data_IF_251847311993
#
_entry.id   IF_251847311993
#
_cell.length_a   1.000
_cell.length_b   1.000
_cell.length_c   1.000
_cell.angle_alpha   90.00
_cell.angle_beta   90.00
_cell.angle_gamma   90.00
#
_symmetry.space_group_name_H-M   'P 1'
#
loop_
_entity.id
_entity.type
_entity.pdbx_description
1 polymer ?
#
# COMPACT_ATOMS: atom_id res chain seq x y z
N UNK A 1 -12.64 86.74 -73.44
CA UNK A 1 -11.27 86.60 -73.06
C UNK A 1 -11.18 85.96 -71.12
N UNK A 2 -12.41 85.29 -70.93
CA UNK A 2 -12.75 85.14 -69.40
C UNK A 2 -13.87 83.76 -68.66
N UNK A 3 -13.47 82.57 -69.88
CA UNK A 3 -13.96 81.24 -69.39
C UNK A 3 -13.08 80.32 -69.60
N UNK A 4 -11.95 80.45 -69.32
CA UNK A 4 -11.08 79.23 -69.26
C UNK A 4 -10.42 78.80 -67.89
N UNK A 5 -10.50 80.03 -66.97
CA UNK A 5 -10.19 79.40 -65.48
C UNK A 5 -10.62 79.24 -64.59
N UNK A 6 -12.17 78.82 -64.74
CA UNK A 6 -13.39 78.35 -63.78
C UNK A 6 -12.78 76.25 -63.96
N UNK A 7 -12.53 76.42 -65.29
CA UNK A 7 -11.86 74.90 -65.16
C UNK A 7 -11.01 74.14 -64.99
N UNK A 8 -9.66 75.07 -64.36
CA UNK A 8 -8.74 74.72 -64.11
C UNK A 8 -8.88 74.35 -62.53
N UNK A 9 -9.67 75.80 -62.13
CA UNK A 9 -9.60 75.46 -60.46
C UNK A 9 -10.25 74.66 -60.08
N UNK A 10 -11.69 73.96 -60.76
CA UNK A 10 -11.57 73.23 -60.46
C UNK A 10 -11.38 71.31 -60.47
N UNK A 11 -10.52 71.56 -61.46
CA UNK A 11 -9.42 70.38 -61.48
C UNK A 11 -8.49 70.56 -60.42
N UNK A 12 -7.96 71.46 -59.88
CA UNK A 12 -6.90 72.18 -58.74
C UNK A 12 -7.89 71.61 -57.52
N UNK A 13 -9.11 71.93 -57.95
CA UNK A 13 -9.76 71.41 -56.19
C UNK A 13 -10.25 70.06 -56.07
N UNK A 14 -10.13 68.98 -56.96
CA UNK A 14 -10.54 67.51 -57.25
C UNK A 14 -9.31 67.10 -56.96
N UNK A 15 -8.12 67.57 -57.47
CA UNK A 15 -6.56 67.04 -57.11
C UNK A 15 -6.10 67.64 -55.20
N UNK A 16 -6.66 68.56 -55.07
CA UNK A 16 -6.35 68.85 -53.79
C UNK A 16 -7.20 68.64 -52.66
N UNK A 17 -8.40 67.86 -53.18
CA UNK A 17 -9.25 66.71 -52.45
C UNK A 17 -8.79 65.52 -51.69
N UNK A 18 -8.31 65.75 -50.47
CA UNK A 18 -7.47 64.59 -49.49
C UNK A 18 -8.69 63.58 -49.06
N UNK A 19 -9.97 63.55 -49.83
CA UNK A 19 -11.16 63.17 -49.49
C UNK A 19 -10.57 61.26 -50.01
N UNK A 20 -10.02 60.79 -50.06
CA UNK A 20 -9.21 59.32 -50.33
C UNK A 20 -7.99 59.06 -49.40
N UNK A 21 -7.59 60.13 -48.55
CA UNK A 21 -6.48 59.53 -47.87
C UNK A 21 -6.62 58.98 -46.41
N UNK A 22 -8.03 59.53 -46.03
CA UNK A 22 -8.50 58.70 -44.76
C UNK A 22 -8.68 57.70 -45.38
N UNK A 23 -9.60 57.04 -46.52
CA UNK A 23 -10.01 55.37 -46.94
C UNK A 23 -8.55 54.90 -47.10
N UNK A 24 -7.19 55.32 -48.02
CA UNK A 24 -6.19 54.67 -47.86
C UNK A 24 -5.75 54.05 -46.54
N UNK A 25 -5.63 54.96 -45.43
CA UNK A 25 -5.16 55.06 -44.16
C UNK A 25 -5.86 53.83 -43.45
N UNK A 26 -7.55 53.44 -43.71
CA UNK A 26 -8.52 52.88 -42.96
C UNK A 26 -7.75 51.55 -43.33
N UNK A 27 -7.79 51.26 -44.53
CA UNK A 27 -7.26 50.41 -45.52
C UNK A 27 -6.18 49.66 -44.72
N UNK A 28 -5.30 50.65 -44.79
CA UNK A 28 -3.80 49.89 -44.15
C UNK A 28 -3.92 49.59 -42.63
N UNK A 29 -4.45 50.43 -41.90
CA UNK A 29 -5.03 49.97 -40.34
C UNK A 29 -5.91 48.88 -39.96
N UNK A 30 -6.92 48.65 -40.85
CA UNK A 30 -7.81 47.16 -41.48
C UNK A 30 -6.80 46.20 -41.23
N UNK A 31 -5.20 46.66 -42.19
CA UNK A 31 -4.70 45.60 -42.94
C UNK A 31 -3.43 45.01 -41.83
N UNK A 32 -3.14 45.93 -40.80
CA UNK A 32 -2.22 45.85 -39.65
C UNK A 32 -2.80 45.04 -38.57
N UNK A 33 -4.36 45.67 -38.37
CA UNK A 33 -5.04 45.11 -36.96
C UNK A 33 -5.62 43.36 -37.32
N UNK A 34 -5.89 43.39 -38.53
CA UNK A 34 -5.89 41.62 -38.96
C UNK A 34 -5.04 41.17 -38.64
N UNK A 35 -3.79 41.47 -39.34
CA UNK A 35 -2.37 40.82 -38.67
C UNK A 35 -2.00 40.46 -37.76
N UNK A 36 -1.69 41.54 -36.42
CA UNK A 36 -1.93 41.20 -35.09
C UNK A 36 -2.93 40.41 -34.60
N UNK A 37 -3.96 40.63 -35.28
CA UNK A 37 -5.25 40.18 -34.53
C UNK A 37 -4.66 38.68 -34.77
N UNK A 38 -5.03 38.14 -36.20
CA UNK A 38 -4.15 36.98 -36.46
C UNK A 38 -2.82 36.37 -35.97
N UNK A 39 -1.92 36.80 -35.61
CA UNK A 39 -0.96 36.82 -34.59
C UNK A 39 -1.25 36.30 -33.47
N UNK A 40 -2.19 37.11 -32.52
CA UNK A 40 -2.61 36.98 -31.31
C UNK A 40 -3.69 35.46 -31.09
N UNK A 41 -4.81 35.34 -32.28
CA UNK A 41 -5.16 34.03 -32.26
C UNK A 41 -4.36 32.62 -32.61
N UNK A 42 -3.30 32.53 -33.39
CA UNK A 42 -2.53 31.30 -33.58
C UNK A 42 -1.71 31.60 -32.43
N UNK A 43 -0.94 32.47 -31.79
CA UNK A 43 -0.35 32.23 -30.28
C UNK A 43 -1.10 31.80 -29.59
N UNK A 44 -2.20 32.33 -28.92
CA UNK A 44 -2.94 31.71 -28.05
C UNK A 44 -3.37 30.65 -28.35
N UNK A 45 -4.12 29.86 -29.33
CA UNK A 45 -3.42 28.76 -29.72
C UNK A 45 -2.88 27.88 -29.36
N UNK A 46 -1.60 28.35 -29.83
CA UNK A 46 -0.18 28.03 -29.51
C UNK A 46 0.01 27.08 -27.87
N UNK A 47 -0.35 28.87 -27.18
CA UNK A 47 0.01 28.68 -25.62
C UNK A 47 -1.12 27.46 -25.08
N UNK A 48 -2.84 27.45 -25.66
CA UNK A 48 -3.82 26.32 -25.11
C UNK A 48 -3.37 24.96 -25.24
N UNK A 49 -2.67 24.27 -26.18
CA UNK A 49 -2.45 23.58 -26.41
C UNK A 49 -1.05 22.85 -25.93
N UNK A 50 -0.10 23.77 -25.50
CA UNK A 50 1.13 23.39 -25.10
C UNK A 50 0.85 23.10 -23.33
N UNK A 51 -0.66 24.29 -22.84
CA UNK A 51 -0.83 23.63 -21.85
C UNK A 51 -1.52 22.46 -21.49
N UNK A 52 -2.22 22.30 -22.42
CA UNK A 52 -2.88 20.73 -22.94
C UNK A 52 -1.75 19.61 -22.61
N UNK A 53 -0.75 19.93 -23.73
CA UNK A 53 0.47 18.53 -23.90
C UNK A 53 0.95 18.50 -22.14
N UNK A 54 1.35 19.59 -21.26
CA UNK A 54 1.90 19.83 -20.24
C UNK A 54 0.68 18.93 -18.80
N UNK A 55 -0.25 19.24 -19.10
CA UNK A 55 -1.20 18.62 -18.17
C UNK A 55 -0.97 17.10 -18.61
N UNK A 56 -1.38 16.48 -20.18
CA UNK A 56 -0.78 15.48 -19.94
C UNK A 56 0.16 14.50 -19.76
N UNK A 57 1.46 15.47 -20.41
CA UNK A 57 2.71 14.46 -19.56
C UNK A 57 2.67 14.75 -18.39
N UNK A 58 2.05 15.82 -16.98
CA UNK A 58 2.19 15.28 -16.20
C UNK A 58 1.29 13.91 -15.19
N UNK A 59 0.08 13.93 -16.10
CA UNK A 59 -0.94 12.84 -15.60
C UNK A 59 -0.18 11.26 -16.11
N UNK A 60 0.55 11.19 -17.32
CA UNK A 60 0.97 10.41 -17.84
C UNK A 60 2.40 10.14 -17.22
N UNK A 61 3.15 10.95 -16.88
CA UNK A 61 4.22 10.78 -16.00
C UNK A 61 3.96 9.89 -14.48
N UNK A 62 2.85 10.93 -14.03
CA UNK A 62 2.55 10.37 -12.62
C UNK A 62 1.83 8.79 -12.74
N UNK A 63 1.29 8.40 -13.83
CA UNK A 63 0.60 6.94 -13.81
C UNK A 63 1.85 6.43 -13.90
N UNK A 64 2.73 6.45 -15.10
CA UNK A 64 3.76 5.64 -14.99
C UNK A 64 4.79 5.43 -13.69
N UNK A 65 4.87 6.47 -13.24
CA UNK A 65 6.03 6.00 -12.10
C UNK A 65 5.26 5.44 -10.99
N UNK A 66 3.87 5.21 -11.12
CA UNK A 66 2.48 4.35 -9.72
C UNK A 66 2.68 3.01 -10.13
N UNK A 67 3.43 2.44 -11.34
CA UNK A 67 4.12 1.60 -11.93
C UNK A 67 5.36 0.76 -11.81
N UNK A 68 5.99 1.44 -11.52
CA UNK A 68 7.79 1.45 -11.02
C UNK A 68 7.84 0.19 -10.01
N UNK A 69 8.48 -1.16 -10.45
CA UNK A 69 9.74 -1.23 -11.48
C UNK A 69 9.46 -1.96 -12.69
N UNK A 70 8.22 -1.56 -12.81
CA UNK A 70 7.52 -2.68 -13.89
C UNK A 70 7.51 -1.59 -15.40
N UNK A 71 8.71 -1.24 -15.82
CA UNK A 71 8.62 -0.13 -17.25
C UNK A 71 7.79 -0.55 -18.25
N UNK A 72 7.52 -2.06 -18.38
CA UNK A 72 6.51 -2.56 -19.46
C UNK A 72 5.11 -2.04 -18.74
N UNK A 73 4.77 -1.91 -17.84
CA UNK A 73 3.20 -1.50 -17.39
C UNK A 73 3.26 -0.81 -17.09
N UNK A 74 4.04 0.61 -16.72
CA UNK A 74 4.31 1.78 -16.65
C UNK A 74 4.59 2.50 -17.86
N UNK A 75 4.87 2.18 -19.19
CA UNK A 75 4.66 2.42 -20.58
C UNK A 75 3.46 2.65 -20.70
N UNK A 76 3.09 1.25 -21.03
CA UNK A 76 1.57 0.44 -21.21
C UNK A 76 0.87 1.69 -20.49
N UNK A 77 0.38 2.18 -19.30
CA UNK A 77 -0.39 3.03 -18.40
C UNK A 77 -0.26 4.38 -18.67
N UNK A 78 0.96 4.70 -19.05
CA UNK A 78 1.41 6.20 -19.29
C UNK A 78 0.39 6.50 -20.79
N UNK A 79 0.60 5.61 -21.86
CA UNK A 79 -0.17 5.49 -22.80
C UNK A 79 -1.02 5.58 -23.07
N UNK A 80 -2.00 4.93 -22.44
CA UNK A 80 -3.61 4.93 -21.80
C UNK A 80 -4.02 6.13 -21.22
N UNK A 81 -3.39 6.69 -19.97
CA UNK A 81 -3.65 8.05 -19.81
C UNK A 81 -3.45 9.14 -20.69
N UNK A 82 -2.68 9.11 -21.46
CA UNK A 82 -2.12 10.00 -22.01
C UNK A 82 -3.02 10.13 -23.41
N UNK A 83 -3.55 9.05 -23.85
CA UNK A 83 -4.83 8.94 -24.68
C UNK A 83 -6.35 9.30 -24.28
N UNK A 84 -6.77 9.07 -23.17
CA UNK A 84 -7.40 10.04 -21.82
C UNK A 84 -7.41 11.21 -22.20
N UNK A 85 -6.36 12.04 -21.69
CA UNK A 85 -6.18 13.48 -21.97
C UNK A 85 -6.47 14.26 -23.40
N UNK A 86 -5.65 13.40 -24.33
CA UNK A 86 -5.65 14.00 -25.70
C UNK A 86 -7.14 13.42 -26.82
N UNK A 87 -7.54 12.97 -26.31
CA UNK A 87 -8.74 12.45 -27.26
C UNK A 87 -8.16 11.45 -28.15
N UNK A 88 -8.84 11.17 -28.76
CA UNK A 88 -8.89 10.12 -30.04
C UNK A 88 -8.13 10.78 -30.76
N UNK A 89 -6.89 10.62 -31.91
CA UNK A 89 -6.44 11.39 -33.37
C UNK A 89 -5.50 12.27 -33.01
N UNK A 90 -5.10 12.96 -31.64
CA UNK A 90 -3.81 13.70 -31.40
C UNK A 90 -3.00 12.48 -31.01
N UNK A 91 -2.05 11.99 -31.69
CA UNK A 91 -0.86 11.16 -30.87
C UNK A 91 0.36 12.27 -30.62
N UNK A 92 0.62 12.56 -29.88
CA UNK A 92 1.57 13.55 -29.16
C UNK A 92 1.95 12.91 -28.27
N UNK A 93 1.70 11.69 -27.84
CA UNK A 93 2.91 10.74 -27.21
C UNK A 93 3.08 9.70 -28.19
N UNK A 94 4.44 9.01 -28.30
CA UNK A 94 5.00 8.13 -27.86
C UNK A 94 5.69 6.74 -27.27
N UNK A 95 5.56 5.74 -27.55
CA UNK A 95 6.15 4.47 -26.54
C UNK A 95 7.43 5.27 -26.17
N UNK A 96 8.57 5.89 -26.67
CA UNK A 96 9.94 6.65 -27.18
C UNK A 96 9.67 7.77 -26.19
N UNK A 97 8.39 8.68 -26.33
CA UNK A 97 8.65 9.50 -25.45
C UNK A 97 8.60 9.27 -23.58
N UNK A 98 8.46 7.77 -23.59
CA UNK A 98 8.11 7.55 -22.24
C UNK A 98 10.06 6.76 -21.40
N UNK A 99 10.70 7.96 -20.89
CA UNK A 99 12.07 7.62 -20.87
C UNK A 99 12.06 7.18 -19.52
N UNK A 100 12.78 5.68 -18.65
CA UNK A 100 13.34 5.52 -17.32
C UNK A 100 14.35 5.92 -16.82
N UNK A 101 14.61 6.31 -15.62
CA UNK A 101 15.55 7.12 -14.86
C UNK A 101 15.57 7.18 -13.27
N UNK A 102 16.65 7.43 -13.51
CA UNK A 102 16.73 8.29 -11.76
C UNK A 102 16.94 9.44 -11.18
N UNK A 103 16.07 9.50 -10.25
CA UNK A 103 15.94 11.14 -9.94
C UNK A 103 16.60 11.20 -8.72
N UNK A 104 17.48 11.99 -8.51
CA UNK A 104 18.28 12.59 -7.10
C UNK A 104 18.19 13.88 -6.82
N UNK A 105 17.46 14.16 -5.93
CA UNK A 105 17.85 15.87 -5.07
C UNK A 105 18.86 16.13 -5.69
N UNK A 106 18.54 17.71 -6.09
CA UNK A 106 19.92 18.49 -6.69
C UNK A 106 20.80 18.06 -7.61
N UNK A 107 20.66 16.76 -8.36
CA UNK A 107 21.06 16.16 -9.66
C UNK A 107 20.55 16.43 -10.44
N UNK A 108 18.93 16.20 -10.13
CA UNK A 108 18.03 16.00 -11.52
C UNK A 108 17.57 14.44 -11.97
N UNK A 109 17.40 14.37 -13.20
CA UNK A 109 16.77 13.19 -13.70
C UNK A 109 17.94 12.54 -14.66
N UNK A 110 18.26 11.68 -14.62
CA UNK A 110 19.05 10.99 -15.41
C UNK A 110 18.60 9.43 -16.09
N UNK A 111 18.60 8.76 -16.92
CA UNK A 111 18.40 7.99 -17.87
C UNK A 111 19.08 6.49 -17.09
N UNK A 112 18.25 5.62 -16.77
CA UNK A 112 19.18 4.53 -16.93
C UNK A 112 18.74 3.35 -17.03
N UNK A 113 19.41 2.21 -17.71
CA UNK A 113 18.90 1.00 -18.21
C UNK A 113 18.36 -0.10 -16.77
N UNK A 114 18.59 0.24 -15.75
CA UNK A 114 18.87 -0.75 -14.49
C UNK A 114 17.38 -0.11 -14.18
N UNK A 115 17.16 -0.40 -11.85
CA UNK A 115 16.71 0.23 -11.52
C UNK A 115 15.66 1.87 -11.79
N UNK A 116 14.80 2.02 -12.48
CA UNK A 116 14.50 3.07 -12.65
C UNK A 116 13.68 3.58 -11.29
N UNK A 117 13.55 4.82 -10.78
CA UNK A 117 12.77 5.37 -9.37
C UNK A 117 12.25 6.34 -10.08
N UNK A 118 12.40 6.86 -11.41
CA UNK A 118 11.50 8.24 -12.34
C UNK A 118 11.32 7.74 -13.51
N UNK A 119 10.24 8.72 -14.07
CA UNK A 119 9.80 8.37 -14.97
C UNK A 119 9.92 10.11 -15.79
N UNK A 120 10.49 10.36 -17.03
CA UNK A 120 10.04 11.41 -17.74
C UNK A 120 9.34 11.20 -19.17
N UNK A 121 8.34 12.01 -19.13
CA UNK A 121 7.48 11.75 -20.56
C UNK A 121 7.01 12.90 -21.23
N UNK A 122 7.48 13.42 -22.21
CA UNK A 122 7.43 14.37 -23.14
C UNK A 122 6.59 14.17 -24.52
N UNK A 123 5.48 14.87 -24.03
CA UNK A 123 4.16 15.11 -25.33
C UNK A 123 4.72 16.39 -26.02
N UNK A 124 4.78 15.84 -27.40
CA UNK A 124 5.06 16.93 -28.33
C UNK A 124 4.15 17.10 -29.44
N UNK A 125 4.19 18.17 -30.10
CA UNK A 125 3.20 17.89 -31.58
C UNK A 125 4.53 18.38 -32.51
N UNK A 126 4.77 17.91 -33.18
CA UNK A 126 5.81 18.30 -34.51
C UNK A 126 5.53 17.76 -35.56
N UNK A 127 6.39 18.82 -37.19
CA UNK A 127 6.07 18.45 -38.03
C UNK A 127 6.75 17.05 -38.12
N UNK A 128 8.07 16.52 -37.99
CA UNK A 128 8.75 15.26 -37.71
C UNK A 128 7.48 13.84 -37.49
N UNK A 129 6.63 14.35 -36.34
CA UNK A 129 5.47 13.21 -36.30
C UNK A 129 4.24 13.55 -37.01
N UNK A 130 4.20 14.47 -37.92
CA UNK A 130 3.04 14.77 -38.89
C UNK A 130 1.79 14.67 -38.24
N UNK A 131 1.89 15.94 -37.21
CA UNK A 131 0.64 16.39 -35.62
C UNK A 131 1.28 17.79 -35.52
N UNK A 132 2.01 18.65 -36.20
CA UNK A 132 2.35 20.16 -36.16
C UNK A 132 0.57 20.76 -35.72
N UNK A 133 1.21 21.72 -34.99
CA UNK A 133 0.03 22.73 -34.67
C UNK A 133 -0.07 23.36 -36.13
N UNK A 134 -0.89 23.31 -37.27
CA UNK A 134 -0.84 24.34 -38.36
C UNK A 134 -1.78 25.41 -38.00
N UNK A 135 -0.54 26.71 -38.11
CA UNK A 135 -1.63 28.28 -37.92
C UNK A 135 -2.35 28.43 -39.25
N UNK A 136 -3.26 29.48 -39.02
CA UNK A 136 -4.17 29.52 -39.71
C UNK A 136 -4.36 30.92 -40.47
N UNK A 137 -3.37 32.07 -39.73
CA UNK A 137 -2.94 33.43 -40.25
C UNK A 137 -2.03 33.62 -40.46
N UNK A 138 -0.74 33.50 -39.14
CA UNK A 138 0.37 33.18 -39.59
C UNK A 138 1.51 32.54 -40.92
N UNK A 139 1.06 32.03 -42.02
CA UNK A 139 1.25 31.49 -43.22
C UNK A 139 1.36 32.74 -44.07
N UNK A 140 0.58 33.60 -43.68
CA UNK A 140 0.97 35.12 -44.55
C UNK A 140 1.65 35.68 -44.06
N UNK A 141 3.04 35.77 -42.75
CA UNK A 141 4.60 35.80 -42.44
C UNK A 141 4.92 34.84 -42.83
N UNK A 142 4.96 33.98 -43.30
CA UNK A 142 5.79 32.60 -43.70
C UNK A 142 5.64 31.16 -42.34
N UNK A 143 5.05 31.45 -41.51
CA UNK A 143 4.82 30.12 -40.46
C UNK A 143 3.68 29.58 -40.95
N UNK A 144 3.79 28.38 -41.32
CA UNK A 144 3.07 27.51 -41.41
C UNK A 144 2.43 26.45 -40.08
N UNK A 145 3.09 26.39 -39.17
CA UNK A 145 2.89 25.61 -38.08
C UNK A 145 3.64 26.01 -36.66
N UNK A 146 3.01 25.62 -35.95
CA UNK A 146 3.73 25.49 -34.70
C UNK A 146 4.27 24.53 -34.51
N UNK A 147 5.07 24.28 -33.57
CA UNK A 147 5.27 23.19 -32.58
C UNK A 147 5.74 23.16 -30.88
N UNK A 148 4.21 23.09 -30.55
CA UNK A 148 4.66 22.84 -28.77
C UNK A 148 4.40 21.92 -28.70
N UNK A 149 5.63 21.59 -27.10
CA UNK A 149 6.02 20.83 -25.88
C UNK A 149 5.63 20.57 -25.03
N UNK A 150 5.73 20.01 -24.30
CA UNK A 150 5.61 19.58 -23.27
C UNK A 150 6.76 18.64 -22.51
N UNK A 151 6.97 18.59 -21.09
CA UNK A 151 7.66 17.82 -20.29
C UNK A 151 7.56 17.74 -18.84
N UNK A 152 7.36 16.29 -18.16
CA UNK A 152 7.23 16.12 -16.87
C UNK A 152 7.58 14.79 -16.25
N UNK A 153 8.06 15.05 -15.19
CA UNK A 153 9.11 13.83 -14.41
C UNK A 153 8.48 13.35 -13.22
N UNK A 154 7.93 12.20 -13.02
CA UNK A 154 7.29 11.63 -11.97
C UNK A 154 7.94 11.03 -10.62
N UNK A 155 8.45 11.00 -10.35
CA UNK A 155 9.53 9.99 -9.03
C UNK A 155 8.33 9.24 -8.96
N UNK A 156 8.57 8.05 -9.00
CA UNK A 156 7.74 6.58 -8.17
C UNK A 156 7.86 7.27 -6.62
N UNK A 157 6.49 6.52 -6.02
CA UNK A 157 6.87 6.64 -4.53
C UNK A 157 7.06 5.33 -4.08
N UNK A 158 8.35 5.14 -4.86
CA UNK A 158 9.28 4.38 -3.70
C UNK A 158 9.91 5.32 -3.27
N UNK A 159 10.24 4.90 -1.61
CA UNK A 159 10.92 5.20 -0.61
C UNK A 159 11.85 6.01 -0.32
N UNK A 160 12.73 6.53 -1.48
CA UNK A 160 13.69 7.01 -1.00
C UNK A 160 13.02 8.37 -1.48
N UNK A 161 11.81 8.78 -2.39
CA UNK A 161 11.10 10.68 -2.36
C UNK A 161 10.46 11.15 -1.13
N UNK A 162 10.33 9.92 0.03
CA UNK A 162 10.02 10.31 1.30
C UNK A 162 10.82 9.92 2.47
N UNK A 163 11.98 10.10 2.08
CA UNK A 163 12.62 10.59 3.63
C UNK A 163 12.62 8.85 4.13
N UNK A 164 13.39 7.61 3.72
CA UNK A 164 13.25 6.65 4.36
C UNK A 164 12.34 5.13 3.75
N UNK A 165 13.05 4.08 3.95
CA UNK A 165 12.50 2.63 3.90
C UNK A 165 11.41 2.76 5.11
N UNK A 166 10.00 2.49 3.99
CA UNK A 166 8.54 2.02 4.84
C UNK A 166 8.79 0.77 5.69
N UNK A 167 9.55 1.49 6.53
CA UNK A 167 10.00 0.81 8.11
C UNK A 167 8.87 -0.21 8.58
N UNK A 168 8.47 -1.31 7.84
CA UNK A 168 7.73 -1.77 8.70
C UNK A 168 8.52 -2.81 9.65
N UNK A 169 9.32 -2.92 9.83
CA UNK A 169 9.96 -4.36 10.08
C UNK A 169 9.44 -4.26 11.73
N UNK A 170 9.31 -3.85 12.33
CA UNK A 170 9.13 -3.96 13.60
C UNK A 170 7.28 -4.16 14.43
N UNK A 171 6.71 -3.64 13.57
CA UNK A 171 5.21 -3.91 13.43
C UNK A 171 4.35 -3.82 12.14
N UNK A 172 3.22 -4.55 11.88
CA UNK A 172 2.66 -4.31 10.39
C UNK A 172 1.17 -4.93 10.96
N UNK A 173 0.25 -3.97 11.28
CA UNK A 173 -1.29 -4.30 11.52
C UNK A 173 -2.10 -3.74 10.23
N UNK A 174 -2.73 -4.32 9.96
CA UNK A 174 -3.26 -3.59 8.62
C UNK A 174 -4.96 -4.42 8.59
N UNK A 175 -5.71 -3.12 8.06
CA UNK A 175 -7.03 -3.94 7.99
C UNK A 175 -7.84 -3.31 6.74
N UNK A 176 -8.78 -4.01 5.92
CA UNK A 176 -9.63 -3.73 4.61
C UNK A 176 -10.22 -3.03 5.14
N UNK A 177 -10.73 -2.55 6.34
CA UNK A 177 -11.67 -1.68 6.43
C UNK A 177 -11.09 -0.24 7.56
N UNK A 178 -11.52 0.00 8.41
CA UNK A 178 -11.43 1.16 9.34
C UNK A 178 -9.94 0.71 10.54
N UNK A 179 -9.35 1.67 11.16
CA UNK A 179 -8.56 1.44 11.78
C UNK A 179 -8.40 2.48 13.20
N UNK A 180 -8.77 2.50 14.02
CA UNK A 180 -8.52 3.21 15.67
C UNK A 180 -7.97 2.50 16.32
N UNK A 181 -7.41 3.25 16.93
CA UNK A 181 -6.60 3.05 18.18
C UNK A 181 -6.88 4.68 19.08
N UNK A 182 -7.21 4.12 20.36
CA UNK A 182 -7.09 4.68 21.58
C UNK A 182 -6.61 5.97 21.58
N UNK A 183 -6.41 6.46 22.97
CA UNK A 183 -5.17 7.54 23.24
C UNK A 183 -4.29 6.73 24.51
N UNK A 184 -3.09 7.53 24.65
CA UNK A 184 -1.51 7.05 25.16
C UNK A 184 -1.30 6.37 24.74
N UNK A 185 -0.81 5.94 23.37
CA UNK A 185 -0.38 5.05 22.57
C UNK A 185 1.57 5.49 23.03
N UNK A 186 2.41 4.79 22.80
CA UNK A 186 3.99 4.56 22.79
C UNK A 186 4.42 3.93 21.68
N UNK A 187 4.70 4.33 20.55
CA UNK A 187 4.90 3.43 19.63
C UNK A 187 6.53 3.92 19.26
N UNK A 188 7.21 2.71 19.60
CA UNK A 188 8.90 2.96 19.15
C UNK A 188 9.14 2.02 18.23
N UNK A 189 10.36 2.62 17.01
CA UNK A 189 10.68 1.55 16.18
C UNK A 189 9.88 2.01 14.77
N UNK A 190 9.97 0.72 13.95
CA UNK A 190 9.21 0.48 12.19
C UNK A 190 8.18 -0.08 12.00
N UNK A 191 7.25 0.75 12.75
CA UNK A 191 5.74 0.23 12.78
C UNK A 191 4.82 0.96 12.01
N UNK A 192 4.15 -0.30 11.61
CA UNK A 192 2.78 0.11 9.95
C UNK A 192 1.48 -0.20 10.94
N UNK A 193 0.42 0.72 11.19
CA UNK A 193 -0.78 0.55 11.17
C UNK A 193 -1.30 1.23 9.91
N UNK A 194 -2.42 0.31 9.44
CA UNK A 194 -3.19 0.69 7.93
C UNK A 194 -4.47 0.40 8.21
N UNK A 195 -5.37 1.54 8.11
CA UNK A 195 -6.36 1.07 7.66
C UNK A 195 -6.70 1.47 6.67
N UNK A 196 -7.67 0.79 5.26
CA UNK A 196 -8.01 1.27 3.76
C UNK A 196 -9.29 2.06 3.68
N UNK A 197 -10.12 1.96 4.71
CA UNK A 197 -11.00 2.84 4.75
C UNK A 197 -10.89 4.80 5.49
N UNK A 198 -9.86 4.29 6.43
CA UNK A 198 -9.28 5.19 7.46
C UNK A 198 -8.65 4.79 8.44
N UNK A 199 -7.68 5.47 9.29
CA UNK A 199 -7.13 5.65 10.52
C UNK A 199 -7.77 6.77 11.67
N UNK A 200 -7.95 6.64 12.59
CA UNK A 200 -7.97 7.33 13.79
C UNK A 200 -6.95 7.35 14.64
N UNK A 201 -6.46 8.33 15.77
CA UNK A 201 -5.92 7.45 16.50
C UNK A 201 -6.39 8.94 17.84
N UNK A 202 -6.42 8.29 19.15
CA UNK A 202 -7.39 8.99 20.38
C UNK A 202 -6.92 10.17 21.01
N UNK A 203 -5.12 10.21 20.61
CA UNK A 203 -4.82 11.23 21.03
C UNK A 203 -3.18 11.28 22.45
N UNK A 204 -3.17 11.92 22.94
CA UNK A 204 -1.70 11.90 23.95
C UNK A 204 -0.92 10.66 23.54
N UNK A 205 -0.72 10.85 22.26
CA UNK A 205 0.45 9.88 21.50
C UNK A 205 1.75 9.94 21.13
N UNK A 206 2.73 9.24 21.51
CA UNK A 206 3.64 9.10 21.20
C UNK A 206 4.52 8.34 20.07
N UNK A 207 4.80 8.66 18.82
CA UNK A 207 5.50 8.41 17.80
C UNK A 207 7.32 8.49 17.93
N UNK A 208 7.78 7.58 17.93
CA UNK A 208 9.28 7.68 17.66
C UNK A 208 9.93 6.41 16.45
N UNK A 209 10.54 6.74 15.83
CA UNK A 209 11.53 5.97 14.88
C UNK A 209 10.48 6.38 13.48
N UNK A 210 10.60 5.03 12.40
CA UNK A 210 9.95 4.90 11.16
C UNK A 210 8.42 4.70 11.52
N UNK A 211 7.68 5.01 12.54
CA UNK A 211 6.10 4.93 12.70
C UNK A 211 5.65 5.63 11.64
N UNK A 212 4.41 4.80 11.27
CA UNK A 212 3.59 4.84 10.21
C UNK A 212 2.08 4.79 9.98
N UNK A 213 1.13 5.84 9.72
CA UNK A 213 -0.25 5.86 9.79
C UNK A 213 -0.71 6.03 8.72
N UNK A 214 -1.59 5.24 8.05
CA UNK A 214 -1.59 5.12 6.20
C UNK A 214 -3.34 4.47 6.63
N UNK A 215 -3.76 5.25 5.36
CA UNK A 215 -4.78 4.90 4.92
C UNK A 215 -4.69 5.27 3.39
N UNK A 216 -5.53 4.54 2.07
CA UNK A 216 -5.80 4.59 0.93
C UNK A 216 -5.78 5.86 0.26
N UNK A 217 -5.64 7.52 1.17
CA UNK A 217 -5.28 8.35 0.98
C UNK A 217 -4.64 8.71 2.33
N UNK A 218 -3.66 10.34 2.21
CA UNK A 218 -3.03 10.72 3.66
C UNK A 218 -4.27 11.78 4.19
N UNK A 219 -5.42 12.06 3.82
CA UNK A 219 -6.38 12.93 4.08
C UNK A 219 -7.25 12.02 4.74
N UNK A 220 -6.83 10.54 5.03
CA UNK A 220 -8.48 9.85 5.34
C UNK A 220 -7.35 9.55 7.12
N UNK A 221 -6.21 9.83 7.51
CA UNK A 221 -5.80 9.43 8.06
C UNK A 221 -5.87 11.07 9.64
N UNK A 222 -6.51 10.49 10.24
CA UNK A 222 -6.57 11.64 11.54
C UNK A 222 -5.81 11.19 12.80
N UNK A 223 -4.85 11.84 12.93
CA UNK A 223 -3.65 11.57 14.40
C UNK A 223 -4.03 12.66 14.65
N UNK A 224 -4.72 12.85 16.44
CA UNK A 224 -5.45 13.48 16.99
C UNK A 224 -3.73 13.58 17.91
N UNK A 225 -3.85 14.75 18.64
CA UNK A 225 -2.80 15.23 19.59
C UNK A 225 -1.54 13.99 19.94
N UNK A 226 0.01 14.69 19.40
CA UNK A 226 0.65 14.14 19.83
C UNK A 226 1.51 15.19 21.18
N UNK A 227 2.26 13.75 22.01
CA UNK A 227 2.54 14.75 23.01
C UNK A 227 4.47 15.51 22.48
N UNK A 228 4.49 16.08 23.45
CA UNK A 228 6.06 16.85 23.18
C UNK A 228 7.07 15.36 22.94
N UNK A 229 7.89 16.24 22.03
CA UNK A 229 9.13 15.35 21.72
C UNK A 229 8.99 14.07 20.48
N UNK A 230 7.41 14.03 20.38
CA UNK A 230 7.16 12.52 19.18
C UNK A 230 7.34 13.45 18.18
N UNK A 231 7.37 12.33 17.11
CA UNK A 231 6.93 13.20 15.74
C UNK A 231 5.44 13.59 15.18
N UNK A 232 5.55 14.64 14.82
CA UNK A 232 3.74 15.35 14.16
C UNK A 232 3.09 14.69 13.74
N UNK A 233 1.68 14.75 13.54
CA UNK A 233 1.37 14.20 12.62
C UNK A 233 0.99 14.29 10.87
N UNK A 234 1.57 14.81 10.43
CA UNK A 234 2.01 15.24 9.11
C UNK A 234 3.57 14.24 9.01
N UNK A 235 4.07 13.93 9.50
CA UNK A 235 5.74 13.05 9.88
C UNK A 235 5.06 11.56 9.88
N UNK A 236 3.87 11.47 10.53
CA UNK A 236 3.60 10.09 10.43
C UNK A 236 2.46 9.74 9.95
N UNK A 237 1.23 10.29 9.02
CA UNK A 237 0.61 10.40 8.17
C UNK A 237 1.30 9.80 6.61
N UNK A 238 0.39 9.15 6.25
CA UNK A 238 0.83 8.39 4.69
C UNK A 238 -0.32 8.41 4.33
N UNK A 239 -0.13 8.56 2.65
CA UNK A 239 -0.86 7.30 1.77
C UNK A 239 -0.41 5.98 1.13
N UNK A 240 -1.31 4.81 1.28
CA UNK A 240 -0.28 4.08 0.71
C UNK A 240 -1.72 3.17 0.96
N UNK A 241 -1.87 1.56 -0.33
CA UNK A 241 -2.74 0.68 -0.42
C UNK A 241 -1.72 -0.32 -0.67
N UNK A 242 -2.28 -0.94 0.31
CA UNK A 242 -1.59 -2.25 1.23
C UNK A 242 -2.92 -3.11 1.59
N UNK A 243 -2.69 -4.41 0.80
CA UNK A 243 -3.60 -5.39 1.15
C UNK A 243 -3.36 -6.73 1.74
N UNK A 244 -4.00 -7.18 2.29
CA UNK A 244 -3.96 -8.45 3.40
C UNK A 244 -3.44 -9.78 2.07
N UNK A 245 -2.21 -10.47 2.60
CA UNK A 245 -1.96 -11.31 1.68
C UNK A 245 -2.03 -12.92 1.94
N UNK A 246 -2.31 -13.08 3.20
CA UNK A 246 -2.97 -14.37 4.01
C UNK A 246 -4.17 -14.19 4.60
N UNK A 247 -4.79 -13.04 4.62
CA UNK A 247 -6.56 -13.11 4.92
C UNK A 247 -7.44 -13.99 3.27
N UNK A 248 -7.13 -13.61 2.41
CA UNK A 248 -8.07 -13.93 1.36
C UNK A 248 -7.27 -15.27 1.14
N UNK A 249 -6.14 -16.26 1.91
CA UNK A 249 -6.08 -17.24 1.79
C UNK A 249 -6.54 -18.41 3.26
N UNK A 250 -6.97 -17.70 3.66
CA UNK A 250 -7.51 -18.49 5.29
C UNK A 250 -8.13 -19.85 4.66
N UNK A 251 -9.13 -19.80 4.18
CA UNK A 251 -9.89 -20.84 4.09
C UNK A 251 -9.45 -21.98 3.73
N UNK A 252 -8.46 -21.20 2.08
CA UNK A 252 -7.31 -22.61 1.23
C UNK A 252 -6.25 -23.10 2.33
N UNK A 253 -6.13 -22.51 2.85
CA UNK A 253 -4.98 -22.88 4.00
C UNK A 253 -5.36 -23.81 4.67
N UNK A 254 -6.38 -23.44 5.62
CA UNK A 254 -6.86 -24.30 6.34
C UNK A 254 -7.38 -25.64 5.69
N UNK A 255 -8.10 -25.82 4.40
CA UNK A 255 -8.62 -26.75 3.94
C UNK A 255 -7.21 -27.61 3.26
N UNK A 256 -5.98 -27.18 2.85
CA UNK A 256 -5.02 -27.56 2.58
C UNK A 256 -4.42 -28.64 3.72
N UNK A 257 -4.14 -27.87 5.23
CA UNK A 257 -3.22 -28.16 6.12
C UNK A 257 -4.06 -29.48 7.21
N UNK A 258 -5.56 -29.20 6.90
CA UNK A 258 -6.59 -29.82 7.49
C UNK A 258 -6.34 -31.55 6.45
N UNK A 259 -6.72 -31.36 5.24
CA UNK A 259 -6.75 -32.63 4.77
C UNK A 259 -5.12 -33.15 4.61
N UNK A 260 -3.97 -32.19 4.34
CA UNK A 260 -3.06 -32.85 4.57
C UNK A 260 -2.25 -33.71 5.81
N UNK A 261 -2.81 -33.28 7.10
CA UNK A 261 -2.50 -33.96 8.10
C UNK A 261 -3.39 -34.85 8.44
N UNK A 262 -4.86 -35.30 7.89
CA UNK A 262 -6.05 -36.02 8.37
C UNK A 262 -5.94 -37.36 7.63
N UNK A 263 -5.30 -37.00 6.35
CA UNK A 263 -5.12 -38.30 5.29
C UNK A 263 -4.79 -39.75 5.53
N UNK A 264 -3.84 -39.50 6.44
CA UNK A 264 -2.55 -40.60 7.19
C UNK A 264 -3.18 -40.91 8.62
N UNK A 265 -4.08 -40.56 9.19
CA UNK A 265 -5.00 -41.08 10.15
C UNK A 265 -5.86 -42.12 9.98
N UNK A 266 -5.69 -42.90 10.54
CA UNK A 266 -6.57 -44.62 11.01
C UNK A 266 -7.63 -43.70 10.98
N UNK A 267 -9.10 -44.40 10.28
CA UNK A 267 -10.72 -43.87 10.47
C UNK A 267 -10.65 -43.59 11.86
N UNK A 268 -11.36 -43.21 12.76
CA UNK A 268 -11.55 -42.85 14.34
C UNK A 268 -12.54 -43.95 14.83
N UNK A 269 -12.84 -45.14 15.24
CA UNK A 269 -13.65 -46.28 15.81
C UNK A 269 -14.45 -45.07 16.65
N UNK A 270 -14.62 -44.11 16.84
CA UNK A 270 -15.62 -43.43 17.79
C UNK A 270 -15.21 -42.71 18.95
N UNK A 271 -15.39 -41.02 19.77
CA UNK A 271 -15.18 -40.82 20.48
C UNK A 271 -13.82 -40.44 21.68
N UNK A 272 -12.96 -41.14 20.77
CA UNK A 272 -11.67 -40.90 21.55
C UNK A 272 -10.48 -40.41 21.03
N UNK A 273 -9.82 -39.70 21.76
CA UNK A 273 -8.35 -38.70 21.44
C UNK A 273 -7.37 -40.23 20.61
N UNK A 274 -7.61 -39.91 19.63
CA UNK A 274 -6.48 -41.07 19.39
C UNK A 274 -4.82 -40.36 18.86
N UNK A 275 -4.21 -40.45 19.39
CA UNK A 275 -2.87 -40.38 19.21
C UNK A 275 -2.30 -41.26 17.80
N UNK A 276 -2.62 -41.19 16.70
CA UNK A 276 -1.65 -42.04 15.67
C UNK A 276 -1.11 -40.75 14.79
N UNK A 277 0.26 -41.27 14.39
CA UNK A 277 1.14 -40.96 12.93
C UNK A 277 2.02 -39.95 13.50
N UNK A 278 2.92 -39.85 12.72
CA UNK A 278 3.64 -38.17 12.86
C UNK A 278 3.26 -37.43 11.97
N UNK A 279 3.44 -36.17 11.71
CA UNK A 279 3.52 -35.14 11.03
C UNK A 279 4.99 -34.85 10.48
N UNK A 280 4.78 -35.10 8.93
CA UNK A 280 6.34 -34.71 8.53
C UNK A 280 6.42 -33.68 7.48
N UNK A 281 5.07 -32.84 7.13
CA UNK A 281 5.16 -32.25 5.99
C UNK A 281 5.77 -30.73 5.96
N UNK A 282 5.09 -30.19 5.35
CA UNK A 282 5.60 -28.84 5.67
C UNK A 282 4.95 -27.15 5.28
N UNK A 283 3.78 -27.96 5.71
CA UNK A 283 2.75 -26.50 5.65
C UNK A 283 2.65 -26.17 7.39
N UNK A 284 3.32 -26.35 8.40
CA UNK A 284 3.39 -26.06 9.29
C UNK A 284 5.12 -25.70 10.02
N UNK A 285 5.41 -24.89 10.48
CA UNK A 285 6.68 -24.22 11.00
C UNK A 285 7.60 -25.03 11.46
N UNK A 286 8.65 -25.06 11.24
CA UNK A 286 9.78 -25.97 12.21
C UNK A 286 9.54 -26.31 13.48
N UNK A 287 9.41 -25.36 14.40
CA UNK A 287 9.71 -25.51 15.74
C UNK A 287 8.60 -26.66 16.64
N UNK A 288 7.56 -26.60 15.81
CA UNK A 288 6.82 -27.80 16.27
C UNK A 288 7.62 -29.36 15.47
N UNK A 289 8.48 -29.54 15.05
CA UNK A 289 9.02 -30.60 15.12
C UNK A 289 9.86 -30.50 16.18
N UNK A 290 9.85 -32.40 16.88
CA UNK A 290 11.08 -33.26 17.78
C UNK A 290 12.63 -33.04 17.07
N UNK A 291 13.78 -33.37 18.40
CA UNK A 291 14.47 -33.53 17.92
C UNK A 291 14.94 -34.63 16.30
N UNK A 292 13.64 -35.20 16.32
CA UNK A 292 13.88 -36.38 14.90
C UNK A 292 13.30 -36.06 13.52
N UNK A 293 12.78 -34.09 13.99
CA UNK A 293 12.15 -33.54 12.89
C UNK A 293 10.66 -34.29 12.60
N UNK A 294 9.68 -34.67 13.87
CA UNK A 294 9.03 -35.30 13.83
C UNK A 294 8.03 -34.41 14.25
N UNK A 295 6.80 -34.30 13.96
CA UNK A 295 5.39 -33.54 15.28
C UNK A 295 4.48 -35.34 15.67
N UNK A 296 4.10 -34.86 16.81
CA UNK A 296 2.95 -36.51 16.88
C UNK A 296 1.87 -35.52 16.88
N UNK A 297 0.75 -36.35 15.58
CA UNK A 297 -0.94 -36.02 15.84
C UNK A 297 -1.80 -36.38 17.14
N UNK A 298 -2.45 -35.67 17.10
CA UNK A 298 -3.59 -35.93 18.01
C UNK A 298 -5.06 -35.70 17.60
N UNK A 299 -5.70 -36.75 16.84
CA UNK A 299 -6.70 -36.11 16.49
C UNK A 299 -8.49 -36.67 17.85
N UNK A 300 -8.76 -35.59 17.45
CA UNK A 300 -9.89 -34.92 18.43
C UNK A 300 -11.32 -34.63 17.96
N UNK A 301 -12.17 -36.16 18.13
CA UNK A 301 -13.45 -35.91 17.75
C UNK A 301 -14.71 -36.07 18.92
N UNK A 302 -14.24 -35.61 19.93
CA UNK A 302 -15.23 -35.93 21.06
C UNK A 302 -16.67 -34.81 20.26
N UNK A 303 -17.95 -35.71 20.63
CA UNK A 303 -19.29 -35.10 19.77
C UNK A 303 -19.62 -34.06 21.06
N UNK A 304 -19.04 -32.88 20.00
CA UNK A 304 -19.47 -31.78 20.92
C UNK A 304 -17.90 -30.59 21.13
N UNK A 305 -18.02 -30.34 21.91
CA UNK A 305 -16.55 -29.38 22.68
C UNK A 305 -15.51 -30.18 23.57
N UNK A 306 -14.25 -30.01 22.87
CA UNK A 306 -13.22 -30.39 23.91
C UNK A 306 -12.81 -29.56 25.30
N UNK A 307 -12.38 -30.13 26.21
CA UNK A 307 -12.08 -29.32 27.03
C UNK A 307 -10.78 -30.09 27.62
N UNK A 308 -9.52 -29.27 27.44
CA UNK A 308 -8.40 -29.57 27.61
C UNK A 308 -7.54 -29.26 28.91
N UNK A 309 -7.23 -30.09 29.42
CA UNK A 309 -6.88 -29.95 30.85
C UNK A 309 -5.44 -29.80 30.86
N UNK A 310 -5.12 -29.67 32.76
CA UNK A 310 -3.27 -29.96 32.73
C UNK A 310 -2.75 -30.62 32.06
N UNK A 311 -1.68 -30.80 31.33
CA UNK A 311 -0.84 -31.77 31.55
C UNK A 311 -1.42 -32.89 29.78
N UNK A 312 -2.68 -32.20 29.42
CA UNK A 312 -3.63 -32.72 27.92
C UNK A 312 -2.59 -32.55 27.47
N UNK A 313 -1.77 -31.10 27.02
CA UNK A 313 -1.28 -30.39 25.63
C UNK A 313 -0.03 -30.83 26.07
N UNK A 314 0.82 -31.34 24.89
CA UNK A 314 2.32 -31.69 25.07
C UNK A 314 2.91 -31.12 24.25
N UNK A 315 4.21 -30.80 24.24
CA UNK A 315 4.94 -30.23 22.98
C UNK A 315 5.26 -30.74 22.10
N UNK A 316 5.40 -30.23 20.81
CA UNK A 316 5.83 -31.02 19.92
C UNK A 316 4.76 -32.11 19.05
N UNK A 317 3.53 -31.42 19.37
CA UNK A 317 2.10 -31.80 18.70
C UNK A 317 1.16 -31.53 17.92
N UNK A 318 0.50 -32.13 17.19
CA UNK A 318 -0.46 -30.98 16.77
C UNK A 318 -1.83 -32.08 16.91
N UNK A 319 -2.50 -31.02 17.54
CA UNK A 319 -4.25 -31.13 17.97
C UNK A 319 -5.30 -30.46 16.64
N UNK A 320 -5.63 -31.73 16.09
CA UNK A 320 -6.90 -31.53 15.22
C UNK A 320 -8.02 -31.82 15.41
N UNK A 321 -8.32 -30.57 16.28
CA UNK A 321 -10.18 -30.56 16.55
C UNK A 321 -11.24 -30.69 15.85
N UNK A 322 -12.05 -31.61 15.57
CA UNK A 322 -12.82 -31.71 14.39
C UNK A 322 -14.48 -30.59 15.01
N UNK A 323 -14.18 -30.25 15.81
CA UNK A 323 -15.27 -29.11 16.49
C UNK A 323 -14.47 -28.15 17.39
N UNK A 324 -15.12 -27.21 18.45
CA UNK A 324 -14.76 -26.61 19.45
C UNK A 324 -13.72 -26.93 20.13
N UNK A 325 -12.99 -26.45 21.31
CA UNK A 325 -12.04 -26.78 21.91
C UNK A 325 -12.41 -25.71 23.24
N UNK A 326 -12.13 -25.85 24.68
CA UNK A 326 -11.39 -24.74 25.43
C UNK A 326 -10.18 -25.33 26.17
N UNK A 327 -9.00 -24.38 26.16
CA UNK A 327 -8.10 -24.55 26.72
C UNK A 327 -8.54 -23.77 28.44
N UNK A 328 -8.51 -24.89 28.89
CA UNK A 328 -9.05 -24.81 30.61
C UNK A 328 -8.23 -23.46 31.31
N UNK A 329 -8.41 -23.20 32.10
CA UNK A 329 -7.56 -21.99 32.88
C UNK A 329 -6.48 -22.29 33.64
N UNK A 330 -5.21 -21.70 33.47
CA UNK A 330 -4.10 -22.29 33.48
C UNK A 330 -3.31 -22.92 32.82
N UNK A 331 -3.80 -23.60 31.56
CA UNK A 331 -3.10 -24.16 30.82
C UNK A 331 -1.95 -23.98 29.55
N UNK A 332 -0.84 -23.84 29.66
CA UNK A 332 0.00 -23.39 28.82
C UNK A 332 0.13 -24.35 27.99
N UNK A 333 0.09 -23.70 26.11
CA UNK A 333 0.97 -23.96 25.46
C UNK A 333 1.73 -23.77 24.51
N UNK A 334 3.22 -24.90 24.46
CA UNK A 334 4.29 -24.56 23.81
C UNK A 334 4.82 -25.54 23.02
N UNK A 335 5.22 -25.18 22.37
CA UNK A 335 5.61 -25.98 21.17
C UNK A 335 4.64 -26.75 20.27
N UNK A 336 3.71 -26.21 20.25
CA UNK A 336 2.24 -27.43 19.87
C UNK A 336 1.45 -26.76 18.87
N UNK A 337 0.38 -27.13 18.02
CA UNK A 337 -0.38 -26.50 17.01
C UNK A 337 -1.87 -26.91 17.49
N UNK A 338 -2.88 -26.25 17.19
CA UNK A 338 -4.16 -26.23 17.60
C UNK A 338 -4.71 -25.81 16.54
N UNK A 339 -5.84 -26.89 15.82
CA UNK A 339 -6.27 -26.66 14.09
C UNK A 339 -7.85 -27.12 14.61
N UNK A 340 -8.77 -26.06 14.80
CA UNK A 340 -10.13 -26.86 15.26
C UNK A 340 -10.97 -25.79 13.64
N UNK A 341 -11.93 -27.33 13.91
CA UNK A 341 -13.06 -26.84 12.56
C UNK A 341 -14.60 -26.02 13.38
N UNK A 342 -13.90 -25.45 14.31
CA UNK A 342 -14.76 -24.52 15.81
C UNK A 342 -13.64 -23.37 16.17
N UNK A 343 -14.63 -22.76 17.56
CA UNK A 343 -13.96 -21.70 18.36
C UNK A 343 -12.97 -22.42 18.54
N UNK A 344 -11.70 -21.66 19.05
CA UNK A 344 -10.88 -21.90 20.05
C UNK A 344 -10.98 -21.06 21.41
N UNK A 345 -11.59 -21.37 22.37
CA UNK A 345 -11.43 -20.63 23.68
C UNK A 345 -10.00 -20.94 25.02
N UNK A 346 -9.91 -20.05 25.10
CA UNK A 346 -8.64 -20.48 26.27
C UNK A 346 -9.15 -19.78 27.67
N UNK A 347 -9.58 -20.12 29.03
CA UNK A 347 -9.67 -20.22 29.85
C UNK A 347 -8.98 -18.91 30.59
N UNK A 348 -9.53 -18.43 31.67
CA UNK A 348 -8.63 -17.37 32.08
C UNK A 348 -7.53 -17.94 33.10
N UNK A 349 -6.68 -17.18 32.88
CA UNK A 349 -5.86 -17.32 34.06
C UNK A 349 -4.67 -16.40 34.19
N UNK A 350 -3.35 -16.51 35.45
CA UNK A 350 -2.24 -15.45 35.31
C UNK A 350 -1.30 -15.97 34.35
N UNK A 351 -0.51 -14.96 34.17
CA UNK A 351 1.07 -15.70 33.18
C UNK A 351 0.76 -16.89 32.97
N UNK A 352 -0.30 -16.60 31.87
CA UNK A 352 -0.02 -17.87 30.61
C UNK A 352 1.36 -17.64 29.50
N UNK A 353 2.08 -18.52 29.00
CA UNK A 353 3.10 -17.90 28.21
C UNK A 353 2.88 -19.15 27.31
N UNK A 354 2.44 -18.46 26.12
CA UNK A 354 1.99 -19.35 24.38
C UNK A 354 3.15 -18.67 23.89
N UNK A 355 4.38 -19.86 23.53
CA UNK A 355 5.83 -19.56 22.82
C UNK A 355 5.91 -21.06 21.49
N UNK A 356 6.29 -20.85 20.87
CA UNK A 356 6.25 -21.33 19.27
C UNK A 356 5.18 -22.39 19.07
N UNK A 357 3.82 -21.79 19.47
CA UNK A 357 2.64 -22.36 19.10
C UNK A 357 1.85 -21.69 17.85
N UNK A 358 1.08 -22.84 17.29
CA UNK A 358 0.12 -22.27 16.08
C UNK A 358 -1.07 -22.48 16.04
N UNK A 359 -2.02 -21.58 16.26
CA UNK A 359 -3.26 -21.99 16.16
C UNK A 359 -4.19 -21.62 15.19
N UNK A 360 -5.21 -22.39 15.02
CA UNK A 360 -6.07 -22.09 13.35
C UNK A 360 -7.47 -22.86 13.88
N UNK A 361 -8.01 -21.93 13.96
CA UNK A 361 -9.51 -21.71 13.95
C UNK A 361 -10.62 -21.64 12.55
N UNK A 362 -11.69 -22.56 12.13
CA UNK A 362 -12.16 -21.91 11.61
C UNK A 362 -13.75 -21.01 12.09
N UNK A 363 -13.70 -20.59 13.12
CA UNK A 363 -14.34 -19.89 13.56
C UNK A 363 -13.71 -18.74 14.49
N UNK A 364 -14.07 -18.67 15.69
CA UNK A 364 -13.01 -17.64 16.77
C UNK A 364 -11.98 -18.44 17.87
N UNK A 365 -10.74 -17.13 17.51
CA UNK A 365 -9.95 -17.95 18.62
C UNK A 365 -10.26 -16.51 20.12
N UNK A 366 -10.95 -17.07 21.00
CA UNK A 366 -11.13 -15.98 21.95
C UNK A 366 -10.47 -16.20 23.30
N UNK A 367 -9.57 -15.18 23.91
CA UNK A 367 -8.70 -15.62 25.01
C UNK A 367 -9.00 -14.96 26.36
N UNK A 368 -9.65 -15.42 27.25
CA UNK A 368 -9.53 -14.93 28.46
C UNK A 368 -7.94 -14.83 29.35
N UNK A 369 -7.83 -13.66 30.13
CA UNK A 369 -7.06 -13.85 31.53
C UNK A 369 -5.80 -13.09 31.08
N UNK A 370 -4.80 -13.37 31.25
CA UNK A 370 -3.39 -13.09 31.18
C UNK A 370 -2.63 -13.65 30.54
N UNK A 371 -2.21 -13.34 29.20
CA UNK A 371 -1.49 -14.28 28.21
C UNK A 371 -0.52 -13.41 27.99
N UNK A 372 1.09 -13.80 27.64
CA UNK A 372 2.58 -13.31 26.78
C UNK A 372 2.16 -14.55 25.96
N UNK A 373 1.94 -13.77 24.18
CA UNK A 373 1.80 -14.23 23.12
C UNK A 373 3.81 -14.21 22.73
N UNK A 374 4.28 -15.44 22.47
CA UNK A 374 5.32 -15.53 22.03
C UNK A 374 6.51 -14.87 23.28
N UNK A 375 7.84 -14.91 22.89
CA UNK A 375 9.15 -14.85 23.48
C UNK A 375 9.39 -13.14 23.77
N UNK A 376 8.71 -13.41 24.65
CA UNK A 376 9.00 -11.85 25.31
C UNK A 376 10.23 -11.30 25.77
N UNK A 377 11.23 -12.42 25.75
CA UNK A 377 12.64 -12.10 26.19
C UNK A 377 13.29 -12.23 24.95
N UNK A 378 13.57 -12.81 23.90
CA UNK A 378 14.05 -13.36 22.78
C UNK A 378 13.53 -13.36 21.60
N UNK A 379 12.63 -12.54 21.19
CA UNK A 379 11.72 -12.19 20.20
C UNK A 379 12.85 -11.41 18.78
N UNK A 380 13.77 -10.47 19.38
CA UNK A 380 14.26 -9.97 18.36
C UNK A 380 15.52 -10.82 18.30
N UNK A 381 16.24 -11.49 19.37
CA UNK A 381 17.46 -12.33 19.54
C UNK A 381 17.11 -13.37 18.16
N UNK A 382 15.84 -14.37 18.37
CA UNK A 382 15.29 -15.29 17.35
C UNK A 382 15.18 -14.59 15.46
N UNK A 383 14.92 -13.72 15.61
CA UNK A 383 14.56 -12.88 14.60
C UNK A 383 13.51 -13.38 13.90
N UNK A 384 12.39 -14.26 14.40
CA UNK A 384 11.34 -15.00 13.51
C UNK A 384 10.03 -15.02 14.51
N UNK A 385 9.06 -14.48 13.71
CA UNK A 385 7.78 -15.42 14.47
C UNK A 385 7.62 -16.74 15.39
N UNK A 386 7.41 -16.51 16.44
CA UNK A 386 7.18 -17.97 17.55
C UNK A 386 5.50 -18.38 17.61
N UNK A 387 4.69 -17.05 17.49
CA UNK A 387 3.30 -17.74 17.26
C UNK A 387 2.59 -17.52 16.25
N UNK A 388 2.00 -18.30 15.95
CA UNK A 388 0.80 -18.09 14.77
C UNK A 388 -0.63 -18.03 15.12
N UNK A 389 -1.48 -17.05 14.74
CA UNK A 389 -3.02 -17.15 15.02
C UNK A 389 -3.70 -16.53 14.01
N UNK A 390 -4.32 -17.48 13.85
CA UNK A 390 -5.64 -17.54 12.41
C UNK A 390 -7.16 -18.01 13.04
N UNK A 391 -7.70 -16.96 12.74
CA UNK A 391 -8.95 -17.46 12.20
C UNK A 391 -10.15 -17.22 11.66
N UNK A 392 -10.94 -17.67 11.25
CA UNK A 392 -12.11 -16.89 9.94
C UNK A 392 -12.55 -15.89 10.36
N UNK A 393 -13.06 -15.53 11.99
CA UNK A 393 -13.69 -14.75 11.99
C UNK A 393 -13.59 -13.74 13.06
N UNK A 394 -12.94 -14.38 14.61
CA UNK A 394 -12.30 -13.10 15.46
C UNK A 394 -11.00 -13.65 16.34
N UNK A 395 -10.15 -12.77 16.25
CA UNK A 395 -8.79 -12.95 16.55
C UNK A 395 -8.64 -12.44 18.02
N UNK A 396 -8.83 -12.63 19.21
CA UNK A 396 -8.93 -11.65 20.81
C UNK A 396 -7.77 -12.75 21.49
N UNK A 397 -6.93 -11.42 21.64
CA UNK A 397 -5.29 -12.03 22.41
C UNK A 397 -5.56 -11.63 24.02
N UNK A 398 -6.92 -11.28 24.62
CA UNK A 398 -7.18 -10.79 26.46
C UNK A 398 -6.31 -9.82 26.80
N UNK A 399 -6.25 -10.13 28.17
CA UNK A 399 -5.11 -9.00 28.68
C UNK A 399 -6.31 -7.76 29.47
N UNK A 400 -5.81 -8.05 30.82
CA UNK A 400 -6.78 -6.75 31.52
C UNK A 400 -5.20 -6.75 32.77
N UNK A 401 -4.92 -5.04 32.58
CA UNK A 401 -4.03 -4.88 33.40
C UNK A 401 -2.38 -4.91 33.34
N UNK A 402 -2.18 -4.77 32.15
CA UNK A 402 -0.26 -4.92 32.15
C UNK A 402 0.33 -6.25 31.85
N UNK A 403 -0.46 -7.29 32.52
CA UNK A 403 0.05 -8.54 32.76
C UNK A 403 0.34 -9.66 31.42
N UNK A 404 -0.16 -9.23 30.19
CA UNK A 404 0.02 -9.64 28.73
C UNK A 404 0.55 -8.94 27.57
N UNK A 405 1.20 -9.12 27.02
CA UNK A 405 1.64 -9.07 26.01
C UNK A 405 1.94 -9.96 24.53
N UNK A 406 2.46 -9.41 23.70
CA UNK A 406 2.34 -10.00 22.25
C UNK A 406 3.82 -9.72 21.33
N UNK A 407 4.49 -10.81 21.38
CA UNK A 407 6.11 -10.28 20.61
C UNK A 407 6.06 -11.83 19.92
N UNK A 408 6.40 -11.13 18.40
CA UNK A 408 6.69 -12.42 17.52
C UNK A 408 5.26 -13.19 17.54
N UNK A 409 4.34 -12.36 16.92
CA UNK A 409 2.98 -13.20 16.80
C UNK A 409 2.49 -12.66 15.43
N UNK A 410 2.74 -13.75 14.29
CA UNK A 410 1.40 -13.14 13.06
C UNK A 410 0.20 -14.02 13.75
N UNK A 411 -0.82 -13.15 12.29
CA UNK A 411 -1.96 -13.82 12.04
C UNK A 411 -3.20 -13.01 11.42
N UNK A 412 -3.80 -13.56 11.39
CA UNK A 412 -4.83 -13.47 10.07
C UNK A 412 -6.11 -13.67 10.61
N UNK A 413 -7.65 -12.63 10.63
CA UNK A 413 -8.64 -12.97 11.17
C UNK A 413 -9.73 -11.83 10.59
N UNK A 414 -11.10 -11.85 10.30
CA UNK A 414 -11.99 -10.89 9.81
C UNK A 414 -11.73 -10.27 11.10
N UNK A 415 -11.86 -10.07 12.11
CA UNK A 415 -12.13 -8.80 13.02
C UNK A 415 -10.83 -9.58 14.16
N UNK A 416 -9.91 -8.61 14.37
CA UNK A 416 -8.83 -8.93 15.34
C UNK A 416 -9.16 -7.40 16.61
N UNK A 417 -9.11 -8.09 17.33
CA UNK A 417 -8.70 -7.81 18.84
C UNK A 417 -8.33 -8.14 19.90
N UNK A 418 -7.03 -6.90 19.91
CA UNK A 418 -5.68 -7.30 20.63
C UNK A 418 -5.93 -7.65 22.38
N UNK A 419 -6.86 -6.53 22.97
CA UNK A 419 -7.43 -6.48 24.07
C UNK A 419 -6.03 -5.82 25.43
N UNK A 420 -5.62 -6.25 26.26
CA UNK A 420 -4.70 -5.66 26.89
C UNK A 420 -3.43 -6.04 26.54
N UNK A 421 -2.98 -7.04 25.35
CA UNK A 421 -1.84 -7.35 25.14
C UNK A 421 -1.46 -6.48 24.04
N UNK A 422 -1.40 -5.44 24.09
CA UNK A 422 -0.56 -4.17 22.87
C UNK A 422 -0.01 -3.45 24.13
N UNK A 423 -0.39 -3.24 25.71
CA UNK A 423 0.16 -2.61 26.61
C UNK A 423 1.58 -3.15 26.68
N UNK A 424 2.26 -4.07 25.96
CA UNK A 424 3.48 -4.63 26.18
C UNK A 424 3.74 -5.53 24.45
N UNK A 425 4.52 -5.18 23.56
CA UNK A 425 4.22 -5.91 22.09
C UNK A 425 5.61 -5.53 21.36
N UNK A 426 5.79 -6.10 20.35
CA UNK A 426 6.97 -6.14 19.82
C UNK A 426 6.87 -6.97 18.63
N UNK A 427 7.43 -6.99 17.36
CA UNK A 427 7.57 -7.77 16.37
C UNK A 427 5.84 -8.47 15.66
N UNK A 428 5.23 -7.88 15.02
CA UNK A 428 3.91 -8.12 14.81
C UNK A 428 3.74 -8.10 13.55
N UNK A 429 2.57 -9.04 12.98
CA UNK A 429 2.29 -9.14 12.09
C UNK A 429 1.01 -9.29 11.95
N UNK A 430 -0.69 -8.13 11.46
CA UNK A 430 -1.67 -8.82 11.62
C UNK A 430 -2.67 -8.43 10.80
N UNK A 431 -3.44 -9.52 9.82
CA UNK A 431 -4.16 -8.72 8.98
C UNK A 431 -6.01 -8.89 9.43
N UNK A 432 -6.72 -7.87 9.28
CA UNK A 432 -8.05 -8.24 9.43
C UNK A 432 -9.04 -7.57 7.82
N UNK A 433 -9.91 -8.00 7.96
CA UNK A 433 -11.34 -7.07 6.70
C UNK A 433 -12.10 -6.32 7.30
N UNK A 434 -12.46 -6.73 8.26
CA UNK A 434 -13.50 -5.75 9.67
C UNK A 434 -12.76 -4.26 10.18
N UNK A 435 -13.17 -3.62 10.96
CA UNK A 435 -12.69 -2.39 11.44
C UNK A 435 -11.94 -3.25 12.65
N UNK A 436 -10.86 -2.74 12.84
CA UNK A 436 -9.86 -3.42 13.89
C UNK A 436 -9.97 -1.65 15.19
N UNK A 437 -10.30 -2.60 16.07
CA UNK A 437 -10.10 -1.38 17.63
C UNK A 437 -8.90 -2.20 18.01
N UNK A 438 -7.77 -1.05 18.07
CA UNK A 438 -6.61 -1.34 18.65
C UNK A 438 -6.67 -1.19 20.63
N UNK A 439 -8.14 -0.20 20.90
CA UNK A 439 -7.66 0.35 22.02
C UNK A 439 -6.53 1.37 22.63
N UNK A 440 -6.48 1.77 23.38
CA UNK A 440 -5.21 2.83 23.93
C UNK A 440 -4.36 1.95 25.17
N UNK A 441 -3.71 3.06 25.50
CA UNK A 441 -2.16 2.57 26.08
C UNK A 441 -1.44 1.60 25.36
N UNK A 442 -1.36 1.89 23.91
CA UNK A 442 -0.20 0.90 23.09
C UNK A 442 1.00 1.16 23.41
N UNK A 443 2.12 0.30 23.55
CA UNK A 443 3.32 0.15 23.81
C UNK A 443 3.97 -1.10 23.42
N UNK A 444 4.68 -0.46 22.30
CA UNK A 444 5.45 -0.77 21.00
C UNK A 444 7.11 -0.62 20.98
N UNK A 445 7.69 -1.89 21.24
CA UNK A 445 9.09 -1.95 21.05
C UNK A 445 9.35 -2.43 20.03
N UNK A 446 10.19 -2.00 18.82
CA UNK A 446 10.81 -2.95 17.38
C UNK A 446 12.41 -3.19 17.95
N UNK A 447 12.48 -4.51 17.04
CA UNK A 447 13.73 -5.36 17.61
C UNK A 447 14.86 -4.16 16.32
N UNK A 448 13.80 -3.40 15.61
CA UNK A 448 14.81 -2.58 14.54
C UNK A 448 15.21 -3.95 12.80
N UNK A 449 14.79 -5.00 13.37
CA UNK A 449 14.72 -5.60 12.16
C UNK A 449 13.47 -6.69 11.95
N UNK A 450 13.24 -7.03 10.19
CA UNK A 450 11.61 -7.76 10.05
C UNK A 450 11.96 -9.21 10.62
N UNK A 451 10.59 -9.56 11.54
CA UNK A 451 11.08 -11.13 11.68
C UNK A 451 10.68 -11.69 10.33
N UNK A 452 11.82 -13.35 10.33
CA UNK A 452 11.17 -14.19 9.48
C UNK A 452 9.89 -14.72 9.86
N UNK A 453 8.86 -15.05 8.69
CA UNK A 453 7.49 -15.83 8.92
C UNK A 453 7.59 -16.04 7.86
N UNK A 454 7.04 -17.66 8.36
CA UNK A 454 6.74 -18.86 7.76
C UNK A 454 5.56 -18.35 6.39
N UNK A 455 4.51 -17.16 6.48
CA UNK A 455 3.66 -17.08 5.46
C UNK A 455 4.16 -15.68 4.56
N UNK A 456 3.55 -15.52 3.89
CA UNK A 456 4.05 -14.25 2.99
C UNK A 456 3.76 -13.10 3.66
N UNK A 457 3.79 -11.98 3.39
CA UNK A 457 3.79 -10.85 4.25
C UNK A 457 3.35 -9.77 3.37
N UNK A 458 2.34 -8.41 3.38
CA UNK A 458 1.81 -7.47 3.11
C UNK A 458 3.28 -6.73 2.93
N UNK A 459 3.67 -6.03 1.26
CA UNK A 459 5.00 -5.29 1.88
C UNK A 459 4.04 -4.14 1.18
N UNK A 460 4.94 -2.85 1.75
CA UNK A 460 4.32 -1.64 1.29
C UNK A 460 5.10 -1.81 0.09
N UNK A 461 4.44 -0.33 -0.57
CA UNK A 461 5.10 -0.56 -2.26
C UNK A 461 6.73 0.01 -2.39
N UNK A 462 7.09 -0.62 -3.27
CA UNK A 462 8.80 -0.48 -3.17
C UNK A 462 9.66 -1.31 -1.82
N UNK A 463 9.21 -1.91 -1.07
CA UNK A 463 9.92 -2.97 -0.29
C UNK A 463 10.13 -3.80 -1.04
N UNK A 464 11.53 -4.11 -0.95
CA UNK A 464 12.16 -5.03 -1.69
C UNK A 464 11.55 -6.52 -0.96
N UNK A 465 11.23 -7.14 -1.91
CA UNK A 465 10.78 -8.86 -1.54
C UNK A 465 12.51 -9.37 -1.01
N UNK A 466 12.67 -9.73 0.26
CA UNK A 466 13.83 -10.32 0.99
C UNK A 466 13.06 -11.89 0.61
N UNK A 467 13.79 -12.27 -0.35
CA UNK A 467 14.20 -13.86 -0.49
C UNK A 467 14.70 -14.67 0.05
N UNK A 468 14.97 -15.57 1.09
CA UNK A 468 15.96 -16.04 1.01
C UNK A 468 15.72 -17.00 0.20
N UNK A 469 16.36 -17.78 -0.22
CA UNK A 469 17.02 -18.71 -1.19
C UNK A 469 16.43 -20.06 -0.41
N UNK A 470 15.65 -20.38 -0.99
CA UNK A 470 15.09 -21.88 -0.39
C UNK A 470 13.82 -22.37 0.30
N UNK A 471 12.55 -21.80 0.15
CA UNK A 471 11.37 -22.51 0.82
C UNK A 471 10.01 -22.44 -0.65
N UNK A 472 9.79 -23.74 -0.80
CA UNK A 472 8.75 -23.62 -2.18
C UNK A 472 7.60 -22.57 -2.04
N UNK A 473 6.90 -22.21 -3.23
CA UNK A 473 6.16 -21.43 -3.13
C UNK A 473 4.98 -22.30 -3.38
N UNK A 474 3.63 -22.31 -2.94
CA UNK A 474 2.19 -22.85 -3.48
C UNK A 474 1.44 -21.82 -3.05
#
# INVERSE_FOLDING_TARGET
MMRVEGKIWRLAQRLAAEQGAASVWAIYMVLITMVLGALTIDAANGWRVRNQLQITADAAALAAAAKLPDTAAARALALEVAQKNLGAGEAALSAEDVRFGTWVEGQGFAETEGEANAVRVTAARTTARGNALETVMMPLVGVDALEPGASAIAVSASTESAGGALGCEDAMILTSAYMDTGGGNTLKGNICLHGKTGLHTGGGDYYAGGVQLSAATKGQVTVNYTVPGSATADEVARGSDLAPVVLPKLKTMFEALWSDISKNLASPNGKDLIVDGYYTGKLLPDFLKDSNGKTAIVYVDNYGWWSAQPGQIKPYTIYLVNHGMQISGGVQVQNAAIIARGDIGVGGGTNLHYTNDYFFSTGTINTGGSIYWGDTGNYCATGRYSVYAFAYNTVSLGGWGGGSGAHGLFGAAATFSPGGAMQNSGGLYFESSNNAYLGGNLKFQGCGTRLEAFYDQALPQGAAKRTEAGRLKR
#
